data_IF_559039287771
#
_entry.id   IF_559039287771
#
_cell.length_a   1.000
_cell.length_b   1.000
_cell.length_c   1.000
_cell.angle_alpha   90.00
_cell.angle_beta   90.00
_cell.angle_gamma   90.00
#
_symmetry.space_group_name_H-M   'P 1'
#
loop_
_entity.id
_entity.type
_entity.pdbx_description
1 polymer ?
#
# COMPACT_ATOMS: atom_id res chain seq x y z
N UNK A 1 -21.17 8.15 0.19
CA UNK A 1 -21.01 8.29 1.53
C UNK A 1 -19.74 8.27 1.82
N UNK A 2 -18.55 9.38 2.69
CA UNK A 2 -17.22 9.28 3.30
C UNK A 2 -17.64 8.59 4.26
N UNK A 3 -16.95 7.26 4.59
CA UNK A 3 -16.34 6.30 5.62
C UNK A 3 -15.27 6.62 6.51
N UNK A 4 -14.31 6.76 5.54
CA UNK A 4 -13.09 7.31 6.16
C UNK A 4 -11.97 8.14 5.15
N UNK A 5 -11.37 9.49 6.18
CA UNK A 5 -10.09 10.19 5.12
C UNK A 5 -9.14 10.27 6.41
N UNK A 6 -8.21 9.23 6.25
CA UNK A 6 -7.10 9.57 6.89
C UNK A 6 -5.84 10.00 6.29
N UNK A 7 -5.28 10.73 7.03
CA UNK A 7 -3.92 10.95 7.03
C UNK A 7 -2.52 10.76 7.78
N UNK A 8 -1.53 10.49 7.08
CA UNK A 8 -0.42 10.01 8.15
C UNK A 8 1.18 10.62 7.25
N UNK A 9 2.27 10.25 8.19
CA UNK A 9 3.58 10.07 7.83
C UNK A 9 3.47 9.13 8.45
N UNK A 10 4.96 8.02 7.47
CA UNK A 10 6.06 7.04 8.01
C UNK A 10 7.32 7.42 7.67
N UNK A 11 7.90 7.17 8.45
CA UNK A 11 9.32 7.20 8.39
C UNK A 11 10.61 5.79 8.14
N UNK A 12 11.34 5.83 7.69
CA UNK A 12 12.59 4.55 7.42
C UNK A 12 11.80 3.69 9.01
N UNK A 13 11.60 4.44 9.83
CA UNK A 13 11.65 3.25 11.24
C UNK A 13 10.38 2.36 11.04
N UNK A 14 9.27 3.02 10.39
CA UNK A 14 8.17 2.11 10.33
C UNK A 14 8.25 0.88 9.01
N UNK A 15 9.39 1.14 8.47
CA UNK A 15 9.59 0.00 7.46
C UNK A 15 9.15 -1.71 7.65
N UNK A 16 8.78 -2.31 7.55
CA UNK A 16 8.18 -3.48 7.71
C UNK A 16 6.61 -3.86 8.69
N UNK A 17 6.48 -3.05 9.01
CA UNK A 17 5.30 -2.77 9.67
C UNK A 17 3.54 -2.93 8.90
N UNK A 18 2.82 -3.27 9.58
CA UNK A 18 1.55 -2.53 9.14
C UNK A 18 0.49 -1.97 10.24
N UNK A 19 -0.05 -0.82 9.32
CA UNK A 19 -1.29 0.07 10.22
C UNK A 19 -2.72 -0.46 9.79
N UNK A 20 -3.52 -0.97 10.57
CA UNK A 20 -4.84 -1.18 10.53
C UNK A 20 -6.06 -0.33 10.60
N UNK A 21 -6.83 -0.11 10.22
CA UNK A 21 -7.61 1.27 10.17
C UNK A 21 -8.83 0.25 10.30
N UNK A 22 -9.80 0.88 11.46
CA UNK A 22 -10.80 -0.08 11.36
C UNK A 22 -12.11 1.07 11.01
N UNK A 23 -13.34 1.20 10.14
CA UNK A 23 -13.98 1.45 9.19
C UNK A 23 -15.39 0.74 9.78
N UNK A 24 -16.77 1.58 10.12
CA UNK A 24 -17.84 0.71 10.19
C UNK A 24 -18.44 1.14 8.71
N UNK A 25 -19.00 -0.10 8.05
CA UNK A 25 -20.21 -0.46 6.78
C UNK A 25 -21.35 -0.33 7.09
N UNK A 26 -22.59 0.55 6.70
CA UNK A 26 -23.85 0.45 6.87
C UNK A 26 -24.57 -0.42 6.24
N UNK A 27 -25.60 -0.61 6.24
CA UNK A 27 -26.20 -1.06 4.71
C UNK A 27 -26.65 -1.01 3.75
N UNK A 28 -26.72 -1.57 3.22
CA UNK A 28 -27.35 -0.75 1.50
C UNK A 28 -26.35 0.23 0.55
N UNK A 29 -24.75 -0.64 1.15
CA UNK A 29 -23.90 -0.45 0.31
C UNK A 29 -23.65 -0.90 -0.98
N UNK A 30 -23.70 -0.47 -2.35
CA UNK A 30 -23.81 -0.91 -3.71
C UNK A 30 -22.21 -1.12 -4.03
N UNK A 31 -21.09 -0.23 -3.54
CA UNK A 31 -19.78 -0.36 -4.10
C UNK A 31 -19.33 0.27 -2.96
N UNK A 32 -18.18 -0.03 -2.48
CA UNK A 32 -16.87 0.45 -1.58
C UNK A 32 -15.82 0.73 -3.02
N UNK A 33 -15.49 2.48 -2.43
CA UNK A 33 -14.51 2.60 -2.54
C UNK A 33 -13.20 2.93 -1.98
N UNK A 34 -12.07 2.77 -2.65
CA UNK A 34 -10.91 3.41 -1.52
C UNK A 34 -9.63 3.75 -2.30
N UNK A 35 -9.04 4.54 -1.79
CA UNK A 35 -8.02 5.71 -2.85
C UNK A 35 -6.88 4.87 -1.57
N UNK A 36 -5.82 4.73 -1.84
CA UNK A 36 -4.35 5.13 -0.93
C UNK A 36 -3.50 6.30 -1.98
N UNK A 37 -3.13 7.27 -1.35
CA UNK A 37 -1.91 7.97 -1.90
C UNK A 37 -0.96 8.17 -0.81
N UNK A 38 0.40 8.38 -1.52
CA UNK A 38 1.52 8.11 -0.89
C UNK A 38 3.04 8.82 -1.53
N UNK A 39 3.71 9.72 -0.78
CA UNK A 39 4.51 10.50 -1.16
C UNK A 39 5.89 11.29 -0.35
N UNK A 40 6.99 11.17 -0.85
CA UNK A 40 7.39 10.96 -2.15
C UNK A 40 7.60 9.49 -2.43
N UNK A 41 7.51 9.47 -3.99
CA UNK A 41 7.75 8.17 -4.30
C UNK A 41 9.07 7.54 -4.16
N UNK A 42 9.74 8.43 -4.70
CA UNK A 42 11.33 8.13 -4.88
C UNK A 42 12.20 8.70 -4.04
N UNK A 43 13.56 8.24 -4.14
CA UNK A 43 14.70 8.75 -3.35
C UNK A 43 15.58 9.33 -4.30
N UNK A 44 15.31 10.54 -4.15
CA UNK A 44 16.21 11.31 -5.27
C UNK A 44 17.48 11.69 -4.78
N UNK A 45 17.63 11.58 -3.56
CA UNK A 45 19.19 11.76 -3.15
C UNK A 45 19.54 9.92 -3.58
N UNK A 46 20.62 10.26 -4.84
CA UNK A 46 21.60 9.22 -5.05
C UNK A 46 22.30 8.54 -4.42
N UNK A 47 22.86 9.42 -3.61
CA UNK A 47 24.04 8.86 -2.25
C UNK A 47 23.64 8.35 -1.71
N UNK A 48 22.17 8.45 -1.28
CA UNK A 48 21.36 7.99 0.25
C UNK A 48 21.26 6.83 -0.13
N UNK A 49 20.42 6.90 -1.41
CA UNK A 49 20.31 5.67 -2.13
C UNK A 49 21.27 4.45 -2.44
N UNK A 50 22.15 4.99 -3.09
CA UNK A 50 23.68 3.88 -2.95
C UNK A 50 24.09 3.20 -1.75
N UNK A 51 24.31 3.78 -0.74
CA UNK A 51 24.24 3.56 0.95
C UNK A 51 23.41 2.62 1.19
N UNK A 52 21.88 2.64 0.91
CA UNK A 52 20.86 2.06 1.84
C UNK A 52 21.00 1.05 0.50
N UNK A 53 21.32 0.39 -0.43
CA UNK A 53 21.38 -0.64 -1.29
C UNK A 53 22.62 -1.09 -1.10
N UNK A 54 23.89 -0.76 -0.76
CA UNK A 54 25.11 -1.44 -0.19
C UNK A 54 24.89 -2.20 0.65
N UNK A 55 24.19 -1.67 2.00
CA UNK A 55 24.14 -1.96 3.18
C UNK A 55 23.07 -3.51 3.45
N UNK A 56 22.04 -3.11 2.25
CA UNK A 56 21.08 -4.40 1.65
C UNK A 56 22.26 -5.75 1.26
N UNK A 57 22.80 -5.30 0.48
CA UNK A 57 23.76 -6.53 0.02
C UNK A 57 24.18 -7.24 0.69
N UNK A 58 24.75 -7.06 2.24
CA UNK A 58 25.34 -7.69 3.28
C UNK A 58 23.95 -8.54 3.67
N UNK A 59 22.76 -8.73 3.49
CA UNK A 59 21.53 -9.06 3.38
C UNK A 59 21.06 -10.15 3.22
N UNK A 60 21.15 -9.70 1.49
CA UNK A 60 20.23 -10.17 0.50
C UNK A 60 20.92 -11.05 -0.42
N UNK A 61 22.51 -10.30 -0.54
CA UNK A 61 23.19 -11.26 -1.94
C UNK A 61 24.74 -11.96 -0.85
N UNK A 62 24.99 -12.83 -1.44
CA UNK A 62 25.81 -14.04 -1.12
C UNK A 62 26.80 -13.28 -1.56
N UNK A 63 28.22 -13.52 -0.39
CA UNK A 63 29.62 -12.82 -0.87
C UNK A 63 29.95 -13.09 -2.30
N UNK A 64 30.14 -14.04 -2.80
CA UNK A 64 30.60 -14.38 -3.99
C UNK A 64 30.41 -13.50 -5.41
N UNK A 65 29.04 -12.98 -5.22
CA UNK A 65 27.84 -12.13 -5.42
C UNK A 65 28.02 -10.34 -5.56
N UNK A 66 28.83 -9.90 -4.53
CA UNK A 66 28.86 -8.95 -3.86
C UNK A 66 29.29 -7.74 -4.69
N UNK A 67 30.42 -8.52 -5.47
CA UNK A 67 31.26 -7.36 -6.33
C UNK A 67 30.31 -6.94 -7.70
N UNK A 68 29.50 -8.48 -7.87
CA UNK A 68 29.41 -7.96 -8.94
C UNK A 68 27.80 -6.92 -9.28
N UNK A 69 27.14 -6.70 -7.41
CA UNK A 69 26.51 -6.15 -7.17
C UNK A 69 26.46 -4.84 -7.48
N UNK A 70 27.49 -4.25 -6.41
CA UNK A 70 28.34 -2.98 -5.86
C UNK A 70 28.22 -2.45 -7.77
N UNK A 71 28.95 -3.31 -8.57
CA UNK A 71 29.36 -3.37 -9.92
C UNK A 71 28.18 -2.52 -10.65
N UNK A 72 27.03 -3.01 -10.71
CA UNK A 72 25.23 -2.72 -11.34
C UNK A 72 24.49 -1.99 -10.53
N UNK A 73 25.04 -1.35 -9.33
CA UNK A 73 24.25 -1.01 -8.24
C UNK A 73 23.19 0.12 -9.33
N UNK A 74 23.66 1.10 -10.37
CA UNK A 74 22.82 1.96 -10.88
C UNK A 74 21.60 1.57 -11.15
N UNK A 75 21.75 0.32 -11.71
CA UNK A 75 20.42 -0.53 -12.41
C UNK A 75 19.08 -0.80 -11.30
N UNK A 76 19.09 -0.44 -10.06
CA UNK A 76 18.55 -0.32 -8.95
C UNK A 76 17.81 0.50 -8.74
N UNK A 77 18.49 1.58 -9.16
CA UNK A 77 17.98 3.02 -8.84
C UNK A 77 17.12 4.05 -9.64
N UNK A 78 16.36 4.77 -9.47
CA UNK A 78 16.22 5.18 -7.94
C UNK A 78 15.07 4.00 -7.10
N UNK A 79 15.57 4.41 -5.52
CA UNK A 79 14.98 3.54 -4.85
C UNK A 79 13.46 3.89 -4.54
N UNK A 80 12.68 2.99 -4.22
CA UNK A 80 11.15 3.60 -4.39
C UNK A 80 10.78 3.26 -2.84
N UNK A 81 9.99 4.30 -1.95
CA UNK A 81 9.07 4.13 -1.16
C UNK A 81 7.86 2.92 -1.64
N UNK A 82 7.26 2.20 -0.70
CA UNK A 82 6.36 0.98 -1.09
C UNK A 82 5.38 0.92 0.49
N UNK A 83 4.28 1.61 -0.39
CA UNK A 83 2.69 0.82 0.81
C UNK A 83 1.92 0.35 0.13
N UNK A 84 1.92 -0.98 0.39
CA UNK A 84 0.58 -1.71 -0.45
C UNK A 84 -0.55 -1.74 0.71
N UNK A 85 -1.85 -2.33 0.86
CA UNK A 85 -2.50 -2.27 1.48
C UNK A 85 -4.03 -3.76 0.86
N UNK A 86 -4.43 -4.08 1.98
CA UNK A 86 -5.25 -5.03 2.58
C UNK A 86 -6.68 -4.91 2.77
N UNK A 87 -7.71 -5.33 2.29
CA UNK A 87 -8.57 -5.09 2.93
C UNK A 87 -9.41 -6.44 3.55
N UNK A 88 -10.37 -6.72 4.74
CA UNK A 88 -10.32 -7.11 5.91
C UNK A 88 -12.26 -6.47 5.97
N UNK A 89 -13.15 -7.77 5.71
CA UNK A 89 -15.11 -7.33 6.18
C UNK A 89 -15.18 -7.91 7.72
N UNK A 90 -16.38 -8.12 7.86
CA UNK A 90 -16.55 -8.48 9.64
C UNK A 90 -16.42 -10.13 8.90
N UNK A 91 -16.52 -10.89 8.03
CA UNK A 91 -16.04 -12.37 7.41
C UNK A 91 -15.14 -12.49 7.41
N UNK A 92 -14.58 -11.34 7.57
CA UNK A 92 -12.66 -11.96 6.93
C UNK A 92 -12.18 -11.26 5.96
N UNK A 93 -11.13 -11.67 5.59
CA UNK A 93 -10.36 -11.68 4.07
C UNK A 93 -10.62 -11.52 2.75
N UNK A 94 -10.76 -10.11 2.49
CA UNK A 94 -11.34 -9.81 0.86
C UNK A 94 -9.77 -9.48 0.28
N UNK A 95 -8.89 -9.72 0.34
CA UNK A 95 -7.67 -9.60 -1.11
C UNK A 95 -6.90 -8.84 -0.02
N UNK A 96 -5.42 -8.06 -1.14
CA UNK A 96 -4.66 -7.55 -1.21
C UNK A 96 -3.80 -7.16 -2.28
N UNK A 97 -3.92 -5.78 -2.23
CA UNK A 97 -3.19 -4.95 -3.52
C UNK A 97 -1.75 -4.40 -3.67
N UNK A 98 -1.24 -5.48 -3.61
CA UNK A 98 0.47 -5.50 -3.48
C UNK A 98 0.90 -4.48 -4.80
N UNK A 99 0.65 -3.23 -5.10
CA UNK A 99 0.53 -2.33 -6.34
C UNK A 99 1.92 -1.41 -5.79
N UNK A 100 2.44 -1.14 -6.83
CA UNK A 100 3.78 -0.39 -6.81
C UNK A 100 3.28 1.00 -7.24
N UNK A 101 2.34 1.46 -7.63
CA UNK A 101 1.70 2.82 -7.75
C UNK A 101 1.33 3.37 -6.66
N UNK A 102 1.89 5.31 -6.42
CA UNK A 102 2.06 5.71 -5.36
C UNK A 102 0.20 6.16 -5.21
N UNK A 103 -0.06 6.21 -6.76
CA UNK A 103 -1.91 6.45 -6.51
C UNK A 103 -2.49 4.99 -6.82
N UNK A 104 -3.84 4.57 -5.84
CA UNK A 104 -4.49 3.82 -5.91
C UNK A 104 -5.77 3.82 -6.15
N UNK A 105 -6.37 3.89 -6.86
CA UNK A 105 -8.04 3.81 -6.65
C UNK A 105 -8.37 2.35 -6.82
N UNK A 106 -9.13 1.82 -6.09
CA UNK A 106 -9.75 1.23 -6.05
C UNK A 106 -11.47 0.72 -5.74
N UNK A 107 -11.78 -0.14 -6.02
CA UNK A 107 -13.13 -0.60 -5.96
C UNK A 107 -13.59 -2.00 -5.49
N UNK A 108 -14.56 -2.33 -4.86
CA UNK A 108 -14.97 -3.50 -4.48
C UNK A 108 -16.53 -3.33 -4.48
N UNK A 109 -17.43 -4.49 -5.16
CA UNK A 109 -18.86 -4.18 -5.18
C UNK A 109 -19.28 -6.14 -4.77
N UNK A 110 -20.45 -6.31 -5.05
CA UNK A 110 -20.95 -7.69 -5.15
C UNK A 110 -20.17 -8.33 -6.12
N UNK A 111 -20.64 -7.53 -7.25
CA UNK A 111 -20.04 -8.55 -8.87
C UNK A 111 -18.85 -8.15 -9.33
N UNK A 112 -18.50 -7.16 -8.80
CA UNK A 112 -16.74 -6.45 -9.09
C UNK A 112 -15.75 -6.11 -8.59
N UNK A 113 -14.70 -6.50 -8.34
CA UNK A 113 -13.66 -6.01 -7.51
C UNK A 113 -12.66 -5.46 -8.73
N UNK A 114 -11.58 -4.58 -8.14
CA UNK A 114 -10.31 -4.19 -8.60
C UNK A 114 -8.72 -5.53 -8.53
N UNK A 115 -8.08 -5.61 -9.47
CA UNK A 115 -7.65 -6.75 -9.24
C UNK A 115 -6.76 -6.75 -8.10
N UNK A 116 -6.73 -8.18 -7.62
CA UNK A 116 -6.17 -8.46 -5.86
C UNK A 116 -7.09 -8.43 -4.69
N UNK A 117 -8.43 -8.11 -4.77
CA UNK A 117 -10.01 -7.70 -4.55
C UNK A 117 -10.80 -9.03 -4.78
N UNK A 118 -11.68 -9.15 -3.77
CA UNK A 118 -12.66 -10.24 -3.76
C UNK A 118 -13.76 -9.82 -4.03
N UNK A 119 -14.46 -9.62 -5.01
CA UNK A 119 -15.98 -9.19 -5.09
C UNK A 119 -16.79 -9.76 -4.30
N UNK A 120 -17.97 -9.77 -4.10
CA UNK A 120 -18.66 -10.20 -3.40
C UNK A 120 -19.36 -9.69 -1.96
N UNK A 121 -20.92 -9.94 -1.37
CA UNK A 121 -21.65 -9.02 -0.82
C UNK A 121 -21.03 -8.60 0.50
N UNK A 122 -21.50 -7.13 -0.15
CA UNK A 122 -21.21 -5.96 1.16
C UNK A 122 -21.59 -5.79 2.42
N UNK A 123 -21.64 -6.86 3.41
CA UNK A 123 -21.82 -7.12 4.64
C UNK A 123 -21.64 -5.75 5.69
N UNK A 124 -23.07 -5.18 6.36
CA UNK A 124 -22.64 -4.38 7.27
C UNK A 124 -21.62 -5.01 8.48
N UNK A 125 -21.22 -3.92 8.97
CA UNK A 125 -20.72 -3.84 9.96
C UNK A 125 -19.09 -3.62 10.28
N UNK A 126 -17.86 -4.35 10.98
CA UNK A 126 -16.69 -3.84 11.33
C UNK A 126 -15.67 -4.44 10.03
N UNK A 127 -15.32 -3.37 9.51
CA UNK A 127 -13.98 -3.60 8.02
C UNK A 127 -13.16 -2.69 8.70
N UNK A 128 -11.99 -3.20 8.18
CA UNK A 128 -10.37 -2.61 8.14
C UNK A 128 -9.84 -2.51 6.75
N UNK A 129 -8.94 -1.78 6.55
CA UNK A 129 -7.79 -1.80 5.62
C UNK A 129 -6.93 -1.26 6.00
N UNK A 130 -6.01 -2.65 5.94
CA UNK A 130 -4.62 -2.63 6.85
C UNK A 130 -3.49 -1.56 5.64
N UNK A 131 -2.75 -1.06 5.84
CA UNK A 131 -1.87 -0.38 5.38
C UNK A 131 -0.34 -1.15 5.71
N UNK A 132 0.37 -1.90 4.49
CA UNK A 132 1.68 -2.59 5.13
C UNK A 132 2.95 -1.70 4.38
N UNK A 133 3.82 -1.30 5.24
CA UNK A 133 4.89 -0.27 4.71
C UNK A 133 5.60 -1.07 4.77
N UNK A 134 5.86 -1.53 3.08
CA UNK A 134 6.83 -2.59 2.95
C UNK A 134 8.37 -2.21 3.13
N UNK A 135 8.69 -0.72 3.07
CA UNK A 135 9.75 0.15 2.68
C UNK A 135 9.81 1.20 2.48
N UNK A 136 10.67 2.30 3.75
CA UNK A 136 10.39 3.12 3.67
C UNK A 136 11.71 3.89 3.51
N UNK A 137 12.43 4.25 2.48
CA UNK A 137 13.68 4.68 2.40
C UNK A 137 13.60 6.61 2.09
N UNK A 138 13.12 7.12 2.14
CA UNK A 138 13.09 8.92 2.31
C UNK A 138 12.92 9.20 3.75
N UNK A 139 13.33 10.48 4.05
CA UNK A 139 13.39 10.88 5.60
C UNK A 139 11.74 10.80 6.06
N UNK A 140 10.64 11.20 5.53
CA UNK A 140 9.60 11.19 5.61
C UNK A 140 8.42 10.78 4.31
N UNK A 141 7.27 9.91 4.65
CA UNK A 141 6.65 9.41 3.70
C UNK A 141 5.46 9.91 4.06
N UNK A 142 4.18 11.06 3.45
CA UNK A 142 3.03 11.03 3.72
C UNK A 142 2.69 10.48 2.98
N UNK A 143 0.97 10.11 3.73
CA UNK A 143 -0.20 9.19 3.18
C UNK A 143 -1.29 9.29 3.72
N UNK A 144 -2.16 9.32 2.26
CA UNK A 144 -3.80 9.74 2.82
C UNK A 144 -4.18 8.33 2.14
N UNK A 145 -5.30 8.04 3.09
CA UNK A 145 -6.24 6.97 2.67
C UNK A 145 -7.59 7.69 2.96
N UNK A 146 -8.38 6.84 1.82
CA UNK A 146 -9.46 7.55 1.79
C UNK A 146 -10.74 6.47 1.39
N UNK A 147 -11.70 6.04 1.96
CA UNK A 147 -12.64 5.22 1.94
C UNK A 147 -14.58 6.01 2.17
N UNK A 148 -15.02 5.36 0.74
CA UNK A 148 -16.21 5.87 0.20
C UNK A 148 -17.21 4.88 -0.15
N UNK A 149 -18.60 4.94 -0.23
CA UNK A 149 -19.35 4.07 -0.47
C UNK A 149 -19.79 5.20 -1.63
N UNK A 150 -20.85 4.41 -2.90
CA UNK A 150 -21.38 4.62 -4.03
C UNK A 150 -22.41 3.90 -4.61
N UNK A 151 -23.59 4.41 -4.59
CA UNK A 151 -24.66 3.39 -5.57
C UNK A 151 -24.33 2.85 -6.53
N UNK A 152 -24.54 1.08 -6.32
CA UNK A 152 -24.22 0.51 -7.76
C UNK A 152 -24.85 0.97 -8.83
N UNK A 153 -24.02 1.38 -9.80
CA UNK A 153 -25.20 1.72 -11.47
C UNK A 153 -25.56 0.80 -11.97
N UNK A 154 -26.97 1.24 -11.50
CA UNK A 154 -27.77 -0.17 -12.42
C UNK A 154 -27.81 0.17 -14.14
N UNK A 155 -27.13 -1.11 -14.32
CA UNK A 155 -27.47 -1.41 -15.60
C UNK A 155 -28.63 -2.28 -16.32
#
# INVERSE_FOLDING_TARGET
MKLLDLQGYASPEDSKTHIRIPFELEEGCGKLNLRLQYTPKKLENREKALRLLKDSYDLYILPEHREYAIANADRHLPLKNLITLSLDDARGYRGACHRQDEVQDLHVSEREASPGLMAGELVPGPWSVTLSLHCIVTDTCAYRLEVWTTEEDSI
#
